data_IF_322015257521
#
_entry.id   IF_322015257521
#
_cell.length_a   1.000
_cell.length_b   1.000
_cell.length_c   1.000
_cell.angle_alpha   90.00
_cell.angle_beta   90.00
_cell.angle_gamma   90.00
#
_symmetry.space_group_name_H-M   'P 1'
#
loop_
_entity.id
_entity.type
_entity.pdbx_description
1 polymer ?
#
# COMPACT_ATOMS: atom_id res chain seq x y z
N UNK A 1 9.43 -7.15 -25.12
CA UNK A 1 9.76 -7.39 -24.06
C UNK A 1 8.08 -8.02 -23.44
N UNK A 2 7.49 -6.89 -23.22
CA UNK A 2 6.45 -6.73 -22.27
C UNK A 2 5.41 -8.17 -23.34
N UNK A 3 5.27 -7.74 -24.56
CA UNK A 3 4.66 -9.05 -25.22
C UNK A 3 5.04 -10.54 -24.64
N UNK A 4 6.13 -10.98 -24.61
CA UNK A 4 6.57 -12.18 -23.99
C UNK A 4 6.46 -12.47 -22.99
N UNK A 5 6.03 -11.67 -21.87
CA UNK A 5 5.92 -11.49 -20.47
C UNK A 5 4.31 -12.13 -20.63
N UNK A 6 3.60 -11.18 -21.35
CA UNK A 6 2.35 -11.47 -21.48
C UNK A 6 2.07 -12.88 -22.08
N UNK A 7 2.12 -13.43 -22.88
CA UNK A 7 2.25 -14.95 -23.76
C UNK A 7 2.66 -15.96 -22.70
N UNK A 8 3.85 -15.62 -21.97
CA UNK A 8 3.97 -16.82 -20.71
C UNK A 8 3.05 -16.61 -20.03
N UNK A 9 2.61 -15.26 -19.74
CA UNK A 9 1.28 -15.33 -18.44
C UNK A 9 0.19 -16.49 -18.80
N UNK A 10 0.13 -16.03 -19.87
CA UNK A 10 -1.17 -16.59 -20.88
C UNK A 10 -1.01 -18.03 -20.81
N UNK A 11 0.04 -18.58 -21.39
CA UNK A 11 0.73 -20.14 -21.66
C UNK A 11 0.35 -20.55 -20.41
N UNK A 12 0.84 -20.13 -19.02
CA UNK A 12 1.14 -20.56 -17.91
C UNK A 12 -0.57 -20.73 -17.25
N UNK A 13 -1.45 -19.43 -17.49
CA UNK A 13 -2.88 -19.75 -17.54
C UNK A 13 -3.57 -21.23 -18.20
N UNK A 14 -3.28 -21.24 -19.19
CA UNK A 14 -3.85 -22.25 -20.07
C UNK A 14 -3.43 -23.60 -19.71
N UNK A 15 -1.75 -23.89 -19.22
CA UNK A 15 -1.41 -25.23 -18.84
C UNK A 15 -1.86 -25.61 -17.54
N UNK A 16 -1.77 -24.39 -16.46
CA UNK A 16 -2.17 -24.61 -15.08
C UNK A 16 -3.90 -23.59 -14.36
N UNK A 17 -4.53 -24.18 -15.48
CA UNK A 17 -6.07 -23.43 -15.31
C UNK A 17 -7.03 -23.99 -13.34
N UNK A 18 -6.16 -24.97 -12.99
CA UNK A 18 -6.75 -25.09 -11.52
C UNK A 18 -5.73 -24.29 -10.72
N UNK A 19 -4.89 -24.21 -10.74
CA UNK A 19 -4.03 -23.54 -10.24
C UNK A 19 -4.37 -22.30 -9.91
N UNK A 20 -4.37 -21.71 -11.47
CA UNK A 20 -5.11 -20.02 -11.70
C UNK A 20 -5.98 -19.73 -11.08
N UNK A 21 -7.27 -20.40 -11.16
CA UNK A 21 -8.30 -20.56 -10.40
C UNK A 21 -7.99 -20.44 -8.97
N UNK A 22 -7.40 -21.54 -8.29
CA UNK A 22 -7.55 -21.84 -6.89
C UNK A 22 -6.66 -20.62 -6.53
N UNK A 23 -5.67 -19.94 -6.90
CA UNK A 23 -5.19 -18.67 -6.49
C UNK A 23 -5.71 -17.73 -6.68
N UNK A 24 -6.35 -17.47 -7.70
CA UNK A 24 -7.90 -16.44 -7.92
C UNK A 24 -8.94 -16.83 -6.69
N UNK A 25 -9.37 -17.58 -6.26
CA UNK A 25 -10.32 -17.93 -5.02
C UNK A 25 -9.62 -17.64 -4.00
N UNK A 26 -8.70 -17.91 -3.77
CA UNK A 26 -7.38 -17.76 -2.87
C UNK A 26 -7.75 -15.49 -2.78
N UNK A 27 -7.09 -15.09 -3.56
CA UNK A 27 -7.13 -13.43 -3.73
C UNK A 27 -8.64 -13.25 -3.62
N UNK A 28 -9.70 -14.06 -4.18
CA UNK A 28 -11.16 -13.13 -3.37
C UNK A 28 -11.23 -13.50 -2.24
N UNK A 29 -10.78 -14.07 -1.60
CA UNK A 29 -11.32 -14.66 0.13
C UNK A 29 -10.20 -13.57 0.71
N UNK A 30 -8.82 -13.48 0.40
CA UNK A 30 -8.05 -12.83 1.05
C UNK A 30 -8.54 -10.90 0.66
N UNK A 31 -9.15 -10.62 -0.54
CA UNK A 31 -10.06 -9.47 -0.60
C UNK A 31 -10.96 -9.37 -0.13
N UNK A 32 -12.27 -10.20 0.40
CA UNK A 32 -13.25 -10.14 0.73
C UNK A 32 -13.44 -10.19 2.52
N UNK A 33 -12.37 -10.69 3.01
CA UNK A 33 -12.79 -11.02 4.31
C UNK A 33 -10.95 -9.75 4.89
N UNK A 34 -9.92 -10.16 4.63
CA UNK A 34 -8.84 -9.36 5.33
C UNK A 34 -8.59 -7.72 4.34
N UNK A 35 -9.45 -7.31 3.71
CA UNK A 35 -9.20 -6.29 3.02
C UNK A 35 -9.95 -5.06 2.75
N UNK A 36 -11.83 -5.67 2.04
CA UNK A 36 -12.84 -5.15 2.24
C UNK A 36 -13.29 -4.45 3.19
N UNK A 37 -13.92 -5.42 4.10
CA UNK A 37 -14.91 -4.65 5.08
C UNK A 37 -13.82 -3.51 5.79
N UNK A 38 -12.26 -3.19 5.95
CA UNK A 38 -11.55 -2.67 6.73
C UNK A 38 -11.43 -1.59 5.38
N UNK A 39 -11.18 -1.75 4.02
CA UNK A 39 -10.75 -0.79 2.91
C UNK A 39 -11.81 0.48 2.74
N UNK A 40 -13.21 -0.14 1.96
CA UNK A 40 -14.24 0.15 1.60
C UNK A 40 -14.90 1.54 2.50
N UNK A 41 -14.87 1.35 4.13
CA UNK A 41 -15.74 2.30 4.65
C UNK A 41 -14.40 3.97 4.90
N UNK A 42 -13.35 3.21 4.91
CA UNK A 42 -12.03 4.13 5.28
C UNK A 42 -12.13 5.18 4.13
N UNK A 43 -12.19 4.60 2.81
CA UNK A 43 -11.49 5.05 1.31
C UNK A 43 -13.12 5.99 1.26
N UNK A 44 -14.05 5.79 1.56
CA UNK A 44 -15.47 6.86 1.63
C UNK A 44 -15.71 7.52 1.94
N UNK A 45 -14.90 7.65 3.86
CA UNK A 45 -15.03 8.88 4.53
C UNK A 45 -13.48 9.34 4.05
N UNK A 46 -12.31 9.07 3.79
CA UNK A 46 -11.05 9.69 3.28
C UNK A 46 -11.68 10.94 2.19
N UNK A 47 -12.47 9.92 0.94
CA UNK A 47 -12.43 10.91 0.13
C UNK A 47 -13.34 11.86 -0.11
N UNK A 48 -14.45 11.73 0.70
CA UNK A 48 -15.87 12.56 1.22
C UNK A 48 -14.94 13.70 2.25
N UNK A 49 -14.29 13.26 2.92
CA UNK A 49 -13.95 14.48 3.38
C UNK A 49 -12.83 15.56 3.08
N UNK A 50 -11.93 14.93 1.72
CA UNK A 50 -11.06 15.56 1.04
C UNK A 50 -12.08 16.46 -0.05
N UNK A 51 -13.36 16.49 -0.12
CA UNK A 51 -14.31 17.08 -0.70
C UNK A 51 -15.05 18.34 0.05
N UNK A 52 -15.22 18.04 1.72
CA UNK A 52 -16.10 18.86 1.99
C UNK A 52 -15.12 19.84 2.14
N UNK A 53 -16.30 21.12 1.97
CA UNK A 53 -16.03 22.59 2.52
C UNK A 53 -15.26 22.48 4.40
N UNK A 54 -14.15 22.87 3.96
CA UNK A 54 -13.44 22.82 5.82
C UNK A 54 -12.66 24.09 5.76
N UNK A 55 -11.68 24.21 6.66
CA UNK A 55 -10.50 24.81 7.35
C UNK A 55 -9.88 24.53 6.21
N UNK A 56 -9.07 25.15 5.10
CA UNK A 56 -8.18 24.15 4.27
C UNK A 56 -6.48 24.66 5.29
N UNK A 57 -5.61 23.76 4.99
CA UNK A 57 -4.63 23.69 6.08
C UNK A 57 -3.55 25.51 5.08
N UNK A 58 -3.31 25.65 6.41
CA UNK A 58 -2.49 27.13 5.96
C UNK A 58 -1.08 27.11 5.18
N UNK A 59 -0.76 27.20 4.16
CA UNK A 59 0.26 26.82 3.23
C UNK A 59 0.09 25.55 3.37
N UNK A 60 1.74 25.20 2.48
CA UNK A 60 2.20 23.83 1.91
C UNK A 60 2.34 22.69 3.28
N UNK A 61 3.21 23.24 3.84
CA UNK A 61 3.04 22.28 5.16
C UNK A 61 2.24 21.78 5.65
N UNK A 62 1.19 22.60 5.97
CA UNK A 62 -0.18 22.18 6.57
C UNK A 62 -1.04 21.26 5.79
N UNK A 63 -0.71 21.25 4.41
CA UNK A 63 -1.06 20.47 3.08
C UNK A 63 -0.60 18.93 3.44
N UNK A 64 0.79 19.16 3.66
CA UNK A 64 1.52 18.01 4.02
C UNK A 64 1.11 16.88 5.15
N UNK A 65 0.70 17.73 5.78
CA UNK A 65 0.40 16.77 6.85
C UNK A 65 -0.85 16.23 7.02
N UNK A 66 -1.81 16.90 6.71
CA UNK A 66 -3.07 16.36 6.04
C UNK A 66 -3.12 15.56 5.32
N UNK A 67 -2.27 15.81 4.20
CA UNK A 67 -2.05 14.72 3.40
C UNK A 67 -1.78 13.56 4.30
N UNK A 68 -0.94 13.55 4.56
CA UNK A 68 -0.18 12.33 5.49
C UNK A 68 -1.03 11.64 6.69
N UNK A 69 -2.00 12.44 7.00
CA UNK A 69 -3.26 12.21 8.34
C UNK A 69 -3.70 11.13 7.49
N UNK A 70 -4.44 11.95 6.88
CA UNK A 70 -5.52 10.80 5.55
C UNK A 70 -5.08 9.79 5.35
N UNK A 71 -3.84 9.22 4.75
CA UNK A 71 -3.02 8.28 3.95
C UNK A 71 -2.58 7.49 5.00
N UNK A 72 -1.85 7.65 6.72
CA UNK A 72 -1.95 6.87 7.76
C UNK A 72 -2.76 6.12 8.19
N UNK A 73 -4.36 6.22 7.85
CA UNK A 73 -5.36 6.07 8.37
C UNK A 73 -6.34 5.33 7.47
N UNK A 74 -5.81 5.26 6.18
CA UNK A 74 -6.82 4.52 4.80
C UNK A 74 -6.04 3.30 4.36
N UNK A 75 -4.31 3.50 4.34
CA UNK A 75 -3.51 2.94 4.03
C UNK A 75 -3.20 2.67 2.72
N UNK A 76 -2.18 2.21 1.93
CA UNK A 76 -1.02 2.16 0.60
C UNK A 76 -2.25 3.05 -0.44
N UNK A 77 -3.40 2.36 -0.54
CA UNK A 77 -4.62 3.09 -1.84
C UNK A 77 -4.99 4.60 -1.18
N UNK A 78 -5.54 4.93 -0.62
CA UNK A 78 -5.83 5.87 0.18
C UNK A 78 -4.58 6.82 0.34
N UNK A 79 -3.51 6.56 0.91
CA UNK A 79 -2.21 7.75 0.33
C UNK A 79 -1.98 8.01 -0.53
N UNK A 80 -2.50 7.44 -1.90
CA UNK A 80 -1.79 7.63 -3.03
C UNK A 80 -3.08 8.33 -3.72
N UNK A 81 -3.84 8.29 -3.62
CA UNK A 81 -5.64 8.98 -3.67
C UNK A 81 -5.31 10.35 -3.34
N UNK A 82 -4.72 10.56 -1.59
CA UNK A 82 -5.02 11.74 -0.95
C UNK A 82 -3.84 12.43 -1.54
N UNK A 83 -3.01 12.01 -1.72
CA UNK A 83 -1.40 12.85 -2.92
C UNK A 83 -1.82 13.11 -4.11
N UNK A 84 -2.50 12.39 -4.81
CA UNK A 84 -2.70 12.33 -6.35
C UNK A 84 -4.48 13.46 -6.21
N UNK A 85 -4.88 13.75 -5.38
CA UNK A 85 -6.19 14.46 -5.37
C UNK A 85 -5.43 15.89 -4.96
N UNK A 86 -4.24 16.19 -4.27
CA UNK A 86 -3.61 17.52 -3.94
C UNK A 86 -3.11 17.76 -5.02
N UNK A 87 -2.51 16.83 -5.41
CA UNK A 87 -1.76 17.59 -7.06
C UNK A 87 -3.00 17.96 -8.01
N UNK A 88 -3.95 17.07 -8.47
CA UNK A 88 -4.98 17.88 -9.47
C UNK A 88 -5.38 18.86 -8.88
N UNK A 89 -5.89 18.89 -7.54
CA UNK A 89 -6.20 20.51 -6.98
C UNK A 89 -5.35 21.80 -7.27
N UNK A 90 -4.39 21.12 -7.72
CA UNK A 90 -3.25 22.77 -7.63
C UNK A 90 -2.38 22.84 -6.56
N UNK A 91 -2.53 22.11 -5.57
CA UNK A 91 -2.29 22.56 -4.23
C UNK A 91 -0.84 21.68 -3.81
N UNK A 92 -0.67 20.64 -4.55
CA UNK A 92 0.15 20.31 -4.50
C UNK A 92 1.19 20.07 -5.81
N UNK A 93 2.75 20.77 -6.08
CA UNK A 93 3.33 20.37 -7.48
C UNK A 93 3.43 18.82 -7.76
N UNK A 94 3.46 18.30 -8.75
CA UNK A 94 4.04 17.09 -8.61
C UNK A 94 5.42 16.72 -8.64
N UNK A 95 6.06 17.72 -8.23
CA UNK A 95 7.74 17.40 -7.14
C UNK A 95 7.15 16.90 -5.99
N UNK A 96 6.59 17.29 -5.14
CA UNK A 96 6.21 17.23 -3.86
C UNK A 96 5.02 15.40 -4.40
N UNK A 97 4.39 16.11 -4.93
CA UNK A 97 3.49 14.60 -5.08
C UNK A 97 4.16 12.95 -4.85
N UNK A 98 5.42 13.45 -5.99
CA UNK A 98 6.04 12.32 -5.82
C UNK A 98 7.03 11.73 -4.35
N UNK A 99 7.16 13.06 -3.84
CA UNK A 99 8.01 12.83 -2.29
C UNK A 99 6.53 12.22 -1.11
N UNK A 100 5.67 12.81 -1.21
CA UNK A 100 4.31 12.44 -0.57
C UNK A 100 4.01 11.13 -1.32
N UNK A 101 3.90 10.65 -2.47
CA UNK A 101 3.14 9.42 -2.28
C UNK A 101 3.95 8.05 -1.49
N UNK A 102 5.63 8.77 -1.71
CA UNK A 102 6.74 7.55 -1.29
C UNK A 102 6.29 7.70 0.22
N UNK A 103 6.41 8.60 1.40
CA UNK A 103 5.81 9.49 2.61
C UNK A 103 4.46 8.66 3.06
N UNK A 104 3.60 9.04 2.61
CA UNK A 104 1.86 8.53 2.43
C UNK A 104 1.82 6.74 2.35
N UNK A 105 2.88 5.99 1.53
CA UNK A 105 2.71 4.59 1.67
C UNK A 105 2.94 4.36 2.87
N UNK A 106 1.83 3.33 3.60
CA UNK A 106 2.13 2.85 4.80
C UNK A 106 0.86 1.92 5.00
N UNK A 107 0.66 0.69 5.71
CA UNK A 107 -0.56 -0.29 5.76
C UNK A 107 -1.34 0.84 6.36
N UNK A 108 -2.81 -0.23 6.18
CA UNK A 108 -4.29 0.99 7.05
C UNK A 108 -3.30 0.35 8.75
N UNK A 109 -4.19 1.45 9.49
CA UNK A 109 -4.57 1.08 11.02
C UNK A 109 -4.63 -0.40 11.20
N UNK A 110 -5.93 -0.74 10.51
CA UNK A 110 -6.79 -1.81 10.83
C UNK A 110 -6.26 -2.88 9.99
N UNK A 111 -5.28 -3.08 9.33
CA UNK A 111 -4.27 -4.29 8.33
C UNK A 111 -3.16 -4.77 9.71
N UNK A 112 -2.87 -3.31 10.56
CA UNK A 112 -1.76 -3.76 11.19
C UNK A 112 -1.85 -4.46 12.52
N UNK A 113 -3.20 -3.64 13.21
CA UNK A 113 -3.91 -3.86 14.30
C UNK A 113 -4.67 -5.28 14.46
N UNK A 114 -5.33 -4.87 13.32
CA UNK A 114 -6.24 -6.29 13.10
C UNK A 114 -6.06 -7.33 12.85
N UNK A 115 -5.70 -7.55 11.20
CA UNK A 115 -5.15 -8.45 10.60
C UNK A 115 -3.58 -9.21 11.31
N UNK A 116 -2.37 -8.26 11.21
CA UNK A 116 -1.57 -8.73 11.45
C UNK A 116 -1.31 -8.76 12.82
N UNK A 117 -1.70 -7.97 14.04
CA UNK A 117 -1.70 -8.04 15.34
C UNK A 117 -2.43 -9.13 16.30
N UNK A 118 -3.79 -9.14 15.77
CA UNK A 118 -4.85 -9.85 16.29
C UNK A 118 -4.99 -11.24 15.74
N UNK A 119 -4.77 -11.18 14.42
CA UNK A 119 -5.36 -12.76 13.86
C UNK A 119 -3.80 -13.16 13.40
N UNK A 120 -2.75 -12.76 13.21
CA UNK A 120 -1.13 -13.35 13.08
C UNK A 120 -0.87 -13.89 14.15
N UNK A 121 -0.77 -12.59 14.86
CA UNK A 121 0.17 -12.43 16.29
C UNK A 121 -0.73 -12.98 17.45
N UNK A 122 -1.68 -12.81 17.99
CA UNK A 122 -2.66 -13.00 19.12
C UNK A 122 -2.10 -12.28 19.71
N UNK A 123 -1.92 -10.84 18.87
CA UNK A 123 -1.87 -9.49 20.21
C UNK A 123 -1.52 -8.33 19.32
N UNK A 124 -2.82 -7.49 19.12
CA UNK A 124 -2.43 -6.06 19.34
C UNK A 124 -1.39 -5.71 19.33
N UNK A 125 -0.57 -5.95 20.46
CA UNK A 125 0.56 -4.98 20.72
C UNK A 125 1.60 -4.82 19.84
N UNK A 126 1.70 -6.10 18.92
CA UNK A 126 2.60 -6.28 18.17
C UNK A 126 2.45 -5.07 17.17
N UNK A 127 1.23 -4.99 16.13
CA UNK A 127 0.56 -4.53 15.39
C UNK A 127 0.45 -3.03 15.52
N UNK A 128 0.54 -2.44 16.79
CA UNK A 128 1.16 -1.09 17.27
C UNK A 128 2.00 -0.61 17.13
N UNK A 129 3.01 -1.57 17.79
CA UNK A 129 4.77 -1.49 17.40
C UNK A 129 4.97 -1.79 16.20
N UNK A 130 4.58 -2.26 15.40
CA UNK A 130 4.73 -1.94 13.64
C UNK A 130 4.33 -0.90 13.06
N UNK A 131 3.13 -0.33 13.49
CA UNK A 131 2.54 1.08 13.18
C UNK A 131 3.65 2.01 13.93
N UNK A 132 4.04 1.80 14.83
CA UNK A 132 4.64 3.19 15.25
C UNK A 132 6.04 2.67 14.43
N UNK A 133 6.97 1.82 14.69
CA UNK A 133 8.25 1.97 13.72
C UNK A 133 7.58 2.58 12.29
N UNK A 134 6.79 1.68 11.49
CA UNK A 134 7.17 2.12 9.73
C UNK A 134 6.17 3.81 9.66
N UNK A 135 5.34 4.22 10.92
CA UNK A 135 5.14 5.79 10.68
C UNK A 135 5.97 6.61 11.52
N UNK A 136 6.77 6.12 11.89
CA UNK A 136 7.90 6.87 12.71
C UNK A 136 8.69 7.41 11.66
N UNK A 137 9.48 6.23 10.79
CA UNK A 137 10.44 6.25 9.35
C UNK A 137 9.73 7.47 8.04
N UNK A 138 8.01 7.01 8.06
CA UNK A 138 7.53 8.06 7.58
C UNK A 138 7.44 9.46 7.88
N UNK A 139 7.29 9.37 9.45
CA UNK A 139 7.38 11.13 10.16
C UNK A 139 8.42 11.85 9.91
N UNK A 140 9.75 10.99 10.26
CA UNK A 140 11.18 11.60 9.67
C UNK A 140 11.11 11.95 8.60
N UNK A 141 10.60 11.20 7.28
CA UNK A 141 10.72 11.46 5.84
C UNK A 141 9.82 12.84 5.72
N UNK A 142 8.59 13.04 6.29
CA UNK A 142 7.60 14.32 6.52
C UNK A 142 8.18 15.06 7.05
N UNK A 143 8.46 14.96 8.28
CA UNK A 143 9.70 16.48 8.89
C UNK A 143 10.80 16.92 8.05
N UNK A 144 11.51 16.05 7.85
CA UNK A 144 12.40 16.53 6.33
C UNK A 144 12.06 17.41 5.34
N UNK A 145 11.11 16.71 4.83
CA UNK A 145 9.78 17.48 3.61
C UNK A 145 9.84 18.74 4.39
N UNK A 146 8.99 19.10 5.64
CA UNK A 146 8.32 19.89 5.93
C UNK A 146 9.76 20.83 5.99
N UNK A 147 10.07 21.16 6.99
CA UNK A 147 11.78 21.78 7.51
C UNK A 147 12.04 22.26 5.65
N UNK A 148 12.76 21.60 4.47
CA UNK A 148 13.33 21.78 3.52
C UNK A 148 12.50 23.01 2.74
N UNK A 149 10.86 23.06 2.88
CA UNK A 149 9.64 23.67 2.07
C UNK A 149 9.71 24.59 3.31
N UNK A 150 9.91 24.87 4.29
CA UNK A 150 10.33 25.84 5.41
C UNK A 150 11.21 27.01 5.28
N UNK A 151 12.27 26.45 4.55
CA UNK A 151 13.70 26.96 4.28
C UNK A 151 13.56 27.96 2.81
N UNK A 152 13.09 26.99 1.81
CA UNK A 152 13.36 27.35 0.19
C UNK A 152 11.79 27.92 0.64
N UNK A 153 11.93 29.61 0.63
CA UNK A 153 10.99 30.69 0.99
C UNK A 153 10.05 30.23 -0.51
N UNK A 154 9.56 29.21 -1.39
CA UNK A 154 9.29 29.81 -2.80
C UNK A 154 7.83 30.28 -2.58
N UNK A 155 8.26 31.00 -4.08
CA UNK A 155 7.54 32.41 -4.51
C UNK A 155 6.31 31.63 -5.34
N UNK A 156 6.48 30.53 -5.45
CA UNK A 156 4.93 30.19 -5.89
C UNK A 156 3.92 30.11 -5.14
N UNK A 157 2.58 30.99 -5.62
CA UNK A 157 1.47 31.40 -5.10
C UNK A 157 1.09 29.83 -5.36
N UNK A 158 0.33 29.25 -4.32
CA UNK A 158 -0.72 28.19 -3.82
C UNK A 158 -1.62 29.24 -4.84
N UNK A 159 -2.38 28.42 -5.35
CA UNK A 159 -3.70 29.09 -6.38
C UNK A 159 -4.69 29.07 -5.31
N UNK A 160 -5.10 30.38 -4.40
CA UNK A 160 -6.20 30.55 -3.99
C UNK A 160 -7.70 30.17 -4.24
N UNK A 161 -7.48 30.13 -5.70
CA UNK A 161 -8.90 29.36 -5.94
C UNK A 161 -9.12 28.15 -5.67
N UNK A 162 -10.68 27.90 -4.98
CA UNK A 162 -10.98 27.29 -4.70
C UNK A 162 -11.51 26.29 -5.42
N UNK A 163 -10.85 24.66 -5.51
CA UNK A 163 -10.62 24.12 -7.07
C UNK A 163 -12.20 24.17 -7.13
N UNK A 164 -12.51 24.50 -9.24
CA UNK A 164 -13.96 24.82 -9.27
C UNK A 164 -14.99 23.73 -9.18
N UNK A 165 -15.70 24.12 -8.50
CA UNK A 165 -16.81 23.30 -7.87
C UNK A 165 -17.13 22.18 -9.21
N UNK A 166 -16.75 20.92 -8.96
CA UNK A 166 -16.92 19.92 -9.74
C UNK A 166 -18.76 19.74 -9.34
N UNK A 167 -19.95 19.67 -10.70
CA UNK A 167 -21.21 19.42 -10.91
C UNK A 167 -21.30 18.02 -9.81
N UNK A 168 -21.66 18.21 -8.88
CA UNK A 168 -21.96 16.70 -8.18
C UNK A 168 -21.93 16.42 -6.52
N UNK A 169 -22.48 15.91 -5.60
CA UNK A 169 -22.99 15.78 -4.95
C UNK A 169 -21.28 15.08 -3.96
N UNK A 170 -20.75 15.99 -3.31
CA UNK A 170 -19.22 15.34 -2.77
C UNK A 170 -19.73 13.99 -2.57
N UNK A 171 -20.10 13.52 -1.05
CA UNK A 171 -20.65 11.91 -1.29
C UNK A 171 -20.78 10.80 -2.85
N UNK A 172 -21.21 11.35 -3.48
CA UNK A 172 -21.99 10.78 -4.61
C UNK A 172 -20.54 10.64 -5.76
N UNK A 173 -19.79 11.82 -5.84
CA UNK A 173 -18.74 11.51 -6.17
C UNK A 173 -17.38 10.49 -5.31
N UNK A 174 -17.06 10.85 -4.07
CA UNK A 174 -16.42 9.74 -3.37
C UNK A 174 -16.94 8.44 -3.62
N UNK A 175 -18.40 8.64 -3.55
CA UNK A 175 -18.53 6.75 -3.48
C UNK A 175 -18.25 6.38 -5.20
N UNK A 176 -18.38 6.96 -6.34
CA UNK A 176 -17.85 6.36 -7.50
C UNK A 176 -16.45 6.49 -7.37
N UNK A 177 -15.08 7.31 -7.26
CA UNK A 177 -13.93 7.20 -6.97
C UNK A 177 -13.26 6.19 -6.36
N UNK A 178 -14.33 6.04 -4.82
CA UNK A 178 -14.08 4.59 -4.13
C UNK A 178 -14.48 3.56 -4.49
N UNK A 179 -15.51 2.95 -5.24
CA UNK A 179 -15.57 2.05 -6.13
C UNK A 179 -14.59 1.63 -7.50
N UNK A 180 -13.62 2.78 -8.12
CA UNK A 180 -12.88 2.48 -8.75
C UNK A 180 -11.70 2.03 -7.98
N UNK A 181 -10.84 2.83 -6.83
CA UNK A 181 -10.10 2.04 -5.91
C UNK A 181 -10.14 0.35 -5.46
N UNK A 182 -11.49 0.14 -5.05
CA UNK A 182 -11.92 -1.31 -4.67
C UNK A 182 -11.42 -2.12 -5.75
N UNK A 183 -12.22 -1.56 -6.66
CA UNK A 183 -12.13 -2.48 -8.13
C UNK A 183 -10.82 -2.65 -8.58
N UNK A 184 -10.07 -1.38 -8.63
CA UNK A 184 -8.26 -2.13 -8.84
C UNK A 184 -7.28 -2.70 -7.36
N UNK A 185 -7.85 -2.51 -6.11
CA UNK A 185 -7.16 -3.85 -5.54
C UNK A 185 -7.76 -4.84 -5.54
N UNK A 186 -9.08 -5.20 -5.66
CA UNK A 186 -9.30 -6.09 -5.75
C UNK A 186 -8.87 -7.03 -7.07
N UNK A 187 -9.02 -6.37 -8.43
CA UNK A 187 -8.60 -7.27 -9.67
C UNK A 187 -6.79 -7.27 -9.51
N UNK A 188 -6.28 -6.36 -8.94
CA UNK A 188 -4.53 -6.60 -8.67
C UNK A 188 -4.50 -7.37 -7.43
N UNK A 189 -5.47 -7.80 -6.24
CA UNK A 189 -5.04 -9.11 -5.27
C UNK A 189 -5.42 -10.23 -6.01
N UNK A 190 -6.52 -10.72 -6.44
CA UNK A 190 -7.20 -11.60 -7.31
C UNK A 190 -6.15 -12.40 -8.21
N UNK A 191 -5.56 -10.99 -9.34
CA UNK A 191 -4.54 -11.63 -10.35
C UNK A 191 -3.15 -11.97 -9.82
N UNK A 192 -2.65 -11.03 -8.84
CA UNK A 192 -0.98 -11.69 -8.55
C UNK A 192 -1.36 -12.90 -7.70
N UNK A 193 -2.74 -13.27 -6.67
CA UNK A 193 -2.72 -14.17 -5.93
C UNK A 193 -2.79 -15.40 -6.95
N UNK A 194 -3.57 -15.57 -8.05
CA UNK A 194 -3.46 -16.24 -9.52
C UNK A 194 -2.22 -16.65 -10.06
N UNK A 195 -1.19 -15.67 -10.40
CA UNK A 195 0.00 -15.84 -10.69
C UNK A 195 1.42 -15.98 -9.72
N UNK A 196 0.70 -15.27 -8.10
CA UNK A 196 1.84 -16.28 -7.01
C UNK A 196 1.81 -17.84 -6.86
N UNK A 197 0.44 -18.26 -6.99
CA UNK A 197 0.24 -19.61 -6.83
C UNK A 197 0.41 -21.09 -7.70
N UNK A 198 0.44 -20.43 -8.82
CA UNK A 198 1.10 -20.97 -10.40
C UNK A 198 2.69 -21.35 -10.08
N UNK A 199 3.39 -20.00 -9.71
CA UNK A 199 4.70 -19.44 -10.13
C UNK A 199 5.05 -19.92 -9.01
N UNK A 200 4.52 -19.78 -7.46
CA UNK A 200 4.91 -21.24 -6.52
C UNK A 200 4.98 -23.30 -7.07
N UNK A 201 3.99 -23.36 -8.01
CA UNK A 201 4.04 -24.44 -7.87
C UNK A 201 4.70 -24.85 -8.71
N UNK A 202 5.28 -24.06 -9.83
CA UNK A 202 6.46 -23.91 -10.72
C UNK A 202 8.13 -24.29 -10.40
N UNK A 203 7.86 -23.07 -9.35
CA UNK A 203 9.17 -23.26 -8.24
C UNK A 203 9.75 -24.83 -7.57
N UNK A 204 8.70 -25.12 -6.75
CA UNK A 204 7.98 -26.50 -6.13
C UNK A 204 8.64 -27.64 -7.25
N UNK A 205 8.08 -27.69 -8.07
CA UNK A 205 8.38 -28.84 -9.26
C UNK A 205 9.77 -28.26 -10.46
N UNK A 206 10.71 -27.51 -10.31
CA UNK A 206 11.56 -27.05 -10.65
C UNK A 206 12.73 -26.77 -10.08
N UNK A 207 12.43 -26.98 -8.81
CA UNK A 207 13.90 -27.07 -7.64
C UNK A 207 13.50 -27.86 -6.22
N UNK A 208 14.47 -27.96 -5.74
CA UNK A 208 14.01 -29.42 -4.32
C UNK A 208 13.08 -28.70 -3.16
N UNK A 209 12.64 -27.34 -3.27
CA UNK A 209 11.94 -26.79 -2.25
C UNK A 209 10.67 -27.79 -2.42
N UNK A 210 9.54 -27.96 -1.11
CA UNK A 210 8.35 -28.12 -0.72
C UNK A 210 7.38 -26.97 -1.51
N UNK A 211 6.23 -27.68 -1.90
CA UNK A 211 5.08 -26.20 -1.69
C UNK A 211 5.00 -24.94 -0.84
N UNK A 212 5.08 -25.26 -0.10
CA UNK A 212 5.29 -24.27 1.28
C UNK A 212 6.28 -23.16 1.32
N UNK A 213 7.67 -24.19 1.36
CA UNK A 213 8.69 -22.93 0.85
C UNK A 213 8.42 -22.43 0.05
N UNK A 214 8.24 -23.04 -1.05
CA UNK A 214 8.67 -22.25 -2.71
C UNK A 214 7.59 -21.29 -2.51
N UNK A 215 5.76 -21.25 -1.69
CA UNK A 215 5.00 -20.52 -1.46
C UNK A 215 5.59 -19.10 -0.47
N UNK A 216 6.36 -19.57 0.21
CA UNK A 216 7.16 -18.21 0.66
C UNK A 216 8.05 -17.47 0.22
N UNK A 217 8.67 -18.20 -0.85
CA UNK A 217 9.59 -17.63 -1.68
C UNK A 217 8.95 -16.36 -2.49
N UNK A 218 7.46 -17.06 -3.23
CA UNK A 218 6.85 -16.25 -4.19
C UNK A 218 5.66 -15.48 -3.55
N UNK A 219 5.03 -16.01 -2.74
CA UNK A 219 3.92 -15.34 -2.53
C UNK A 219 4.19 -13.69 -2.03
N UNK A 220 5.13 -13.34 -0.97
CA UNK A 220 5.24 -12.29 -0.70
C UNK A 220 5.43 -11.10 -1.83
N UNK A 221 6.59 -11.17 -3.36
CA UNK A 221 6.55 -10.59 -3.91
C UNK A 221 5.61 -10.22 -4.86
N UNK A 222 4.37 -11.59 -5.09
CA UNK A 222 3.37 -10.99 -5.68
C UNK A 222 2.33 -9.96 -4.95
N UNK A 223 1.57 -10.91 -4.04
CA UNK A 223 0.66 -10.17 -3.18
C UNK A 223 1.35 -10.46 -1.45
N UNK A 224 0.98 -9.58 -0.94
CA UNK A 224 1.93 -9.39 0.40
C UNK A 224 0.92 -10.04 1.70
N UNK A 225 -0.60 -9.72 1.52
CA UNK A 225 -1.16 -10.70 2.51
C UNK A 225 -0.96 -12.33 2.30
N UNK A 226 -1.08 -12.50 1.22
CA UNK A 226 -0.65 -14.31 1.15
C UNK A 226 0.58 -14.44 1.55
N UNK A 227 1.83 -13.27 1.21
CA UNK A 227 3.31 -14.00 2.00
C UNK A 227 2.98 -13.55 3.42
N UNK A 228 2.24 -12.74 3.98
CA UNK A 228 2.15 -12.70 5.46
C UNK A 228 1.42 -14.12 5.97
N UNK A 229 0.33 -14.67 5.53
CA UNK A 229 -0.36 -15.82 5.96
C UNK A 229 0.70 -16.67 5.92
N UNK A 230 1.17 -17.04 4.87
CA UNK A 230 2.37 -18.18 4.73
C UNK A 230 3.11 -18.00 5.74
N UNK A 231 4.22 -16.91 5.80
CA UNK A 231 4.54 -16.89 6.68
C UNK A 231 4.27 -16.71 8.57
N UNK A 232 3.58 -16.97 8.74
CA UNK A 232 2.09 -16.70 9.75
C UNK A 232 2.28 -18.89 10.00
N UNK A 233 1.59 -19.55 8.77
CA UNK A 233 1.97 -20.75 8.83
C UNK A 233 2.78 -21.42 9.02
N UNK A 234 3.64 -21.48 8.69
CA UNK A 234 5.57 -21.78 8.73
C UNK A 234 6.18 -21.66 9.72
N UNK A 235 6.20 -20.46 10.58
CA UNK A 235 7.19 -19.95 11.47
C UNK A 235 6.46 -19.14 12.82
N UNK A 236 4.99 -19.23 12.74
CA UNK A 236 4.31 -18.94 14.02
C UNK A 236 5.10 -19.52 15.65
N UNK A 237 5.60 -18.24 16.43
CA UNK A 237 5.91 -18.66 17.58
C UNK A 237 7.53 -18.29 17.51
N UNK A 238 8.13 -18.12 16.26
CA UNK A 238 9.67 -18.05 15.98
C UNK A 238 9.52 -16.15 16.13
N UNK A 239 11.19 -16.18 16.35
CA UNK A 239 11.53 -14.80 16.17
C UNK A 239 11.78 -14.56 14.36
N UNK A 240 11.52 -15.43 13.84
CA UNK A 240 11.57 -15.69 11.72
C UNK A 240 10.32 -15.19 11.98
N UNK A 241 9.67 -15.68 11.96
CA UNK A 241 7.74 -14.80 11.73
C UNK A 241 7.86 -13.32 11.51
N UNK A 242 8.21 -12.69 12.98
CA UNK A 242 8.21 -11.60 13.51
C UNK A 242 8.98 -10.61 12.27
N UNK A 243 10.50 -11.22 12.15
CA UNK A 243 11.25 -10.46 11.29
C UNK A 243 10.52 -10.98 9.84
N UNK A 244 10.09 -11.61 9.00
CA UNK A 244 9.47 -11.82 7.64
C UNK A 244 8.19 -11.18 7.88
N UNK A 245 7.45 -11.30 8.80
CA UNK A 245 6.13 -10.18 8.98
C UNK A 245 6.65 -8.35 8.45
N UNK A 246 7.61 -8.11 9.01
CA UNK A 246 8.24 -6.36 9.23
C UNK A 246 8.73 -6.52 7.58
N UNK A 247 9.30 -7.41 7.29
CA UNK A 247 10.30 -7.40 6.18
C UNK A 247 9.18 -7.13 5.02
N UNK A 248 8.30 -8.46 4.93
CA UNK A 248 7.26 -8.33 4.20
C UNK A 248 6.03 -7.12 4.00
N UNK A 249 6.08 -6.32 4.44
CA UNK A 249 5.18 -5.52 5.11
C UNK A 249 5.97 -3.89 4.54
N UNK A 250 7.38 -3.93 4.68
CA UNK A 250 7.99 -2.89 4.18
C UNK A 250 8.58 -3.33 2.69
N UNK A 251 8.70 -4.22 2.21
CA UNK A 251 8.83 -4.57 0.61
C UNK A 251 7.53 -4.28 -0.24
N UNK A 252 6.29 -4.77 0.36
CA UNK A 252 5.03 -4.82 -0.24
C UNK A 252 4.81 -6.19 -1.45
N UNK A 253 3.88 -6.68 -1.61
CA UNK A 253 3.98 -7.37 -3.07
C UNK A 253 3.64 -6.35 -4.25
N UNK A 254 3.69 -6.76 -5.49
CA UNK A 254 3.50 -6.47 -6.96
C UNK A 254 2.38 -5.77 -7.19
N UNK A 255 1.48 -6.68 -6.38
CA UNK A 255 -0.45 -6.23 -6.53
C UNK A 255 -0.19 -4.42 -5.77
N UNK A 256 0.25 -4.25 -4.54
CA UNK A 256 0.43 -3.18 -3.99
C UNK A 256 1.04 -1.91 -4.61
N UNK A 257 2.17 -2.09 -5.62
CA UNK A 257 2.89 -1.35 -6.18
C UNK A 257 2.68 -1.00 -6.84
N UNK A 258 1.69 -1.67 -8.24
CA UNK A 258 0.75 -1.55 -9.10
C UNK A 258 -0.52 -1.00 -8.98
N UNK A 259 -0.89 -0.70 -7.66
CA UNK A 259 -2.10 -0.07 -7.46
C UNK A 259 -1.39 1.51 -7.35
N UNK A 260 -0.74 1.51 -6.97
CA UNK A 260 0.09 3.35 -6.00
C UNK A 260 0.21 3.61 -7.41
N UNK A 261 1.14 2.96 -8.61
CA UNK A 261 1.33 3.26 -9.76
C UNK A 261 0.61 3.55 -10.83
N UNK A 262 -0.43 3.00 -10.99
CA UNK A 262 -1.64 3.70 -11.57
C UNK A 262 -2.17 4.47 -11.15
N UNK A 263 -2.50 4.81 -9.79
CA UNK A 263 -3.26 5.96 -9.32
C UNK A 263 -2.17 7.05 -9.38
N UNK A 264 -1.04 7.18 -9.26
CA UNK A 264 0.17 8.10 -9.58
C UNK A 264 0.25 8.41 -10.64
N UNK A 265 0.47 7.80 -11.78
CA UNK A 265 0.39 8.17 -13.39
C UNK A 265 -0.92 8.76 -13.75
N UNK A 266 -2.66 8.41 -13.13
CA UNK A 266 -3.06 9.08 -13.35
C UNK A 266 -3.02 10.65 -12.88
N UNK A 267 -2.37 11.12 -12.01
CA UNK A 267 -1.89 12.41 -11.84
C UNK A 267 -0.79 13.13 -12.27
N UNK A 268 -0.04 12.73 -12.91
CA UNK A 268 1.37 12.58 -13.47
C UNK A 268 2.92 12.78 -12.53
N UNK A 269 2.04 12.13 -11.39
CA UNK A 269 3.30 11.40 -10.04
C UNK A 269 4.03 11.07 -11.08
N UNK A 270 5.64 11.06 -10.74
CA UNK A 270 7.00 10.18 -10.96
C UNK A 270 6.63 9.04 -9.41
N UNK A 271 7.39 7.72 -9.84
CA UNK A 271 7.58 6.79 -8.33
C UNK A 271 9.08 6.49 -8.28
N UNK A 272 9.80 7.30 -9.09
CA UNK A 272 11.44 7.67 -8.34
C UNK A 272 11.83 7.59 -7.11
N UNK A 273 10.80 8.34 -5.74
CA UNK A 273 11.49 8.73 -4.72
C UNK A 273 10.72 7.25 -3.70
N UNK A 274 9.16 7.08 -4.72
CA UNK A 274 8.44 5.67 -3.79
C UNK A 274 9.20 4.16 -3.62
N UNK A 275 10.30 4.06 -4.85
CA UNK A 275 11.27 3.09 -5.01
C UNK A 275 12.21 2.93 -4.07
N UNK A 276 13.13 4.26 -3.81
CA UNK A 276 13.72 4.69 -3.15
C UNK A 276 13.81 4.59 -1.70
N UNK A 277 12.20 5.23 -1.22
CA UNK A 277 11.94 5.29 0.21
C UNK A 277 11.52 3.49 0.32
N UNK A 278 10.92 2.93 -0.51
CA UNK A 278 10.90 1.32 -0.10
C UNK A 278 11.73 0.88 0.25
N UNK A 279 13.01 0.46 -0.82
CA UNK A 279 14.08 0.49 -0.05
C UNK A 279 14.57 0.82 1.29
N UNK A 280 14.53 2.02 1.38
CA UNK A 280 14.97 2.44 2.84
C UNK A 280 14.00 1.72 4.18
N UNK A 281 12.94 1.52 4.22
CA UNK A 281 11.55 1.02 4.73
C UNK A 281 12.26 -0.74 4.65
N UNK A 282 12.66 -1.18 3.78
CA UNK A 282 13.13 -2.57 3.65
C UNK A 282 13.95 -2.72 4.44
N UNK A 283 15.15 -1.80 4.69
CA UNK A 283 16.46 -1.94 5.39
C UNK A 283 16.09 -1.33 6.76
N UNK A 284 15.55 -0.28 7.28
CA UNK A 284 15.10 0.49 8.80
C UNK A 284 14.45 -0.27 9.08
N UNK A 285 12.81 -0.83 8.42
CA UNK A 285 12.08 -1.38 9.47
C UNK A 285 12.22 -2.32 10.41
N UNK A 286 12.64 -3.50 9.30
CA UNK A 286 12.91 -4.54 10.12
C UNK A 286 13.76 -4.73 11.31
N UNK A 287 14.35 -4.59 11.02
CA UNK A 287 16.15 -4.28 12.53
C UNK A 287 15.38 -3.37 13.68
N UNK A 288 14.97 -2.31 12.98
CA UNK A 288 14.50 -1.81 14.42
C UNK A 288 13.26 -2.14 14.77
N UNK A 289 12.06 -2.79 14.34
CA UNK A 289 10.69 -4.05 14.89
C UNK A 289 11.44 -4.96 15.89
N UNK A 290 12.67 -5.29 15.12
CA UNK A 290 13.05 -6.66 16.12
C UNK A 290 13.92 -6.34 16.83
N UNK A 291 14.86 -5.20 16.96
CA UNK A 291 15.07 -4.91 18.21
C UNK A 291 14.22 -4.23 19.43
N UNK A 292 13.09 -3.59 18.92
CA UNK A 292 12.18 -2.99 19.82
C UNK A 292 11.36 -3.99 20.75
N UNK A 293 11.13 -5.03 19.68
CA UNK A 293 10.47 -6.37 20.56
C UNK A 293 10.89 -7.53 21.23
N UNK A 294 12.38 -7.32 21.12
CA UNK A 294 12.99 -8.26 22.03
C UNK A 294 13.27 -7.34 23.14
N UNK A 295 12.95 -5.94 23.07
CA UNK A 295 13.18 -4.85 24.70
C UNK A 295 11.85 -5.43 25.71
#
# INVERSE_FOLDING_TARGET
MYTVIIWCLIALFLLQPGLAREGAMFGIELFTEALLPYLLPYLILTQWLLRLPGKEPKGRTGTYWKTYLLGAFGGFPVGAVSVSHQVKDGRLTKREGALLIAICHAPSSMLLIGYVGNELFGSASVGWLLMAVIHGLNLVFLLILTLRAALVRERHPVSSDSPKRRAGSPLTESLKESSQTIVLVATTVVFFSAVGTVAADLLARLSPLDMNTAGMAVFPLFEMTAGLQTAHDLFAGMNLHAALTALILSMNGLSIHLQVAVIARGAGISMRWYAAARLAHMLIVPPVFMLLLLL
#
